data_IF_910231366966
#
_entry.id   IF_910231366966
#
_cell.length_a   1.000
_cell.length_b   1.000
_cell.length_c   1.000
_cell.angle_alpha   90.00
_cell.angle_beta   90.00
_cell.angle_gamma   90.00
#
_symmetry.space_group_name_H-M   'P 1'
#
loop_
_entity.id
_entity.type
_entity.pdbx_description
1 polymer ?
#
# COMPACT_ATOMS: atom_id res chain seq x y z
N UNK A 1 -15.05 3.68 2.49
CA UNK A 1 -13.85 4.16 2.22
C UNK A 1 -14.45 4.21 0.68
N UNK A 2 -13.73 5.21 -0.05
CA UNK A 2 -13.99 5.19 -1.80
C UNK A 2 -12.58 4.24 -2.17
N UNK A 3 -11.96 4.33 -1.51
CA UNK A 3 -11.07 3.58 -2.51
C UNK A 3 -11.17 2.11 -2.27
N UNK A 4 -12.24 1.25 -2.40
CA UNK A 4 -12.77 -0.08 -1.87
C UNK A 4 -12.38 -0.84 -0.99
N UNK A 5 -10.80 -0.36 -0.28
CA UNK A 5 -10.55 -1.17 0.87
C UNK A 5 -11.07 -1.71 2.24
N UNK A 6 -11.41 -3.34 2.08
CA UNK A 6 -11.96 -3.39 2.79
C UNK A 6 -11.78 -3.92 4.26
N UNK A 7 -10.34 -4.35 4.04
CA UNK A 7 -9.72 -5.41 5.32
C UNK A 7 -8.27 -4.32 5.49
N UNK A 8 -8.37 -3.36 6.59
CA UNK A 8 -6.73 -2.50 6.85
C UNK A 8 -6.92 -2.27 8.12
N UNK A 9 -5.67 -2.33 8.67
CA UNK A 9 -5.34 -1.35 9.65
C UNK A 9 -4.93 -0.23 9.22
N UNK A 10 -4.91 0.42 9.86
CA UNK A 10 -4.43 2.09 9.69
C UNK A 10 -4.54 2.95 10.94
N UNK A 11 -3.49 3.82 11.22
CA UNK A 11 -3.30 4.60 12.24
C UNK A 11 -2.77 6.45 11.91
N UNK A 12 -3.57 7.26 12.02
CA UNK A 12 -2.74 8.55 11.51
C UNK A 12 -1.75 8.64 12.64
N UNK A 13 -0.16 9.09 12.44
CA UNK A 13 0.22 9.88 13.38
C UNK A 13 1.23 11.17 12.89
N UNK A 14 1.45 12.09 13.67
CA UNK A 14 1.76 12.92 13.48
C UNK A 14 0.40 14.68 13.43
N UNK A 15 0.49 14.94 12.30
CA UNK A 15 -0.48 15.99 11.85
C UNK A 15 -2.06 15.33 11.82
N UNK A 16 -2.98 16.31 12.56
CA UNK A 16 -4.27 15.95 12.39
C UNK A 16 -5.27 16.68 10.90
N UNK A 17 -4.09 17.47 10.26
CA UNK A 17 -4.81 18.15 9.38
C UNK A 17 -5.72 17.29 7.93
N UNK A 18 -7.19 17.09 7.88
CA UNK A 18 -7.78 16.33 6.76
C UNK A 18 -6.98 16.07 5.58
N UNK A 19 -6.75 17.50 5.19
CA UNK A 19 -6.41 17.18 3.92
C UNK A 19 -5.18 16.64 3.40
N UNK A 20 -4.37 16.85 4.30
CA UNK A 20 -2.96 16.35 4.20
C UNK A 20 -2.97 14.95 4.50
N UNK A 21 -3.56 14.60 5.27
CA UNK A 21 -4.17 13.20 5.55
C UNK A 21 -4.85 12.32 4.46
N UNK A 22 -5.77 12.70 4.20
CA UNK A 22 -6.14 12.35 3.01
C UNK A 22 -5.14 12.07 1.59
N UNK A 23 -4.53 13.01 1.75
CA UNK A 23 -3.31 12.86 0.76
C UNK A 23 -2.04 11.74 0.80
N UNK A 24 -2.15 11.89 2.57
CA UNK A 24 -1.30 10.75 2.92
C UNK A 24 -1.40 9.47 2.42
N UNK A 25 -2.62 9.29 2.67
CA UNK A 25 -3.23 7.72 2.65
C UNK A 25 -3.36 7.54 1.03
N UNK A 26 -3.97 8.61 0.14
CA UNK A 26 -3.63 8.16 -0.88
C UNK A 26 -2.07 7.83 -2.00
N UNK A 27 -1.10 8.70 -1.31
CA UNK A 27 0.06 8.40 -1.59
C UNK A 27 0.65 7.00 -1.24
N UNK A 28 0.35 6.79 -0.23
CA UNK A 28 0.63 5.21 1.08
C UNK A 28 0.25 4.24 0.03
N UNK A 29 -1.28 4.07 -0.41
CA UNK A 29 -1.84 3.40 -1.42
C UNK A 29 -1.18 3.33 -2.74
N UNK A 30 -0.71 4.56 -3.46
CA UNK A 30 -0.59 4.50 -4.48
C UNK A 30 1.11 3.77 -4.73
N UNK A 31 1.29 3.79 -3.61
CA UNK A 31 3.47 3.09 -3.40
C UNK A 31 3.46 1.89 -3.00
N UNK A 32 2.00 1.27 -2.92
CA UNK A 32 2.02 -0.57 -2.59
C UNK A 32 2.41 -1.17 -3.90
N UNK A 33 3.30 -2.14 -3.84
CA UNK A 33 3.71 -3.04 -5.14
C UNK A 33 2.89 -4.49 -4.71
N UNK A 34 2.58 -5.38 -6.01
CA UNK A 34 2.28 -6.32 -6.27
C UNK A 34 3.29 -7.43 -5.43
N UNK A 35 2.73 -8.46 -5.24
CA UNK A 35 3.98 -9.64 -5.75
C UNK A 35 4.48 -10.00 -6.75
N UNK A 36 3.67 -9.71 -7.80
CA UNK A 36 3.82 -9.91 -9.24
C UNK A 36 4.87 -8.77 -10.20
N UNK A 37 4.61 -7.50 -9.17
CA UNK A 37 5.39 -6.62 -9.86
C UNK A 37 7.41 -6.75 -8.97
N UNK A 38 7.14 -7.51 -7.64
CA UNK A 38 8.19 -7.69 -6.86
C UNK A 38 9.15 -8.82 -7.23
N UNK A 39 8.84 -9.81 -7.98
CA UNK A 39 9.02 -11.08 -8.48
C UNK A 39 9.50 -10.89 -10.00
N UNK A 40 8.89 -9.78 -10.78
CA UNK A 40 9.89 -9.59 -12.20
C UNK A 40 11.06 -8.93 -11.97
N UNK A 41 10.75 -7.96 -11.07
CA UNK A 41 11.71 -6.88 -10.47
C UNK A 41 13.31 -7.67 -10.34
N UNK A 42 12.74 -8.75 -9.39
CA UNK A 42 13.87 -9.59 -8.67
C UNK A 42 14.43 -10.96 -9.53
N UNK A 43 13.86 -10.93 -10.80
CA UNK A 43 14.00 -11.89 -11.81
C UNK A 43 13.42 -13.65 -10.66
N UNK A 44 12.65 -13.53 -10.59
CA UNK A 44 12.32 -14.72 -9.30
C UNK A 44 10.54 -15.50 -10.25
N UNK A 45 10.23 -16.26 -9.79
CA UNK A 45 9.15 -17.04 -9.67
C UNK A 45 8.61 -16.37 -8.32
N UNK A 46 7.12 -16.33 -8.52
CA UNK A 46 6.30 -15.30 -7.03
C UNK A 46 6.00 -16.15 -6.17
N UNK A 47 6.10 -17.80 -6.42
CA UNK A 47 6.28 -18.72 -5.56
C UNK A 47 7.50 -18.55 -4.51
N UNK A 48 8.06 -17.97 -4.92
CA UNK A 48 9.78 -17.79 -4.10
C UNK A 48 8.99 -16.47 -3.03
N UNK A 49 8.02 -15.91 -2.92
CA UNK A 49 7.50 -14.35 -2.16
C UNK A 49 6.71 -14.93 -1.23
N UNK A 50 6.09 -15.75 -1.00
CA UNK A 50 4.96 -16.66 -0.23
C UNK A 50 4.98 -17.88 0.29
N UNK A 51 6.23 -18.35 0.13
CA UNK A 51 6.63 -19.68 0.75
C UNK A 51 7.50 -19.55 2.16
#
# INVERSE_FOLDING_TARGET
ELAGVQNILAKQLGSNNPLNNARAAVNALSALRTLADVAQERDLPVEHLYA
#
